data_IF_196490900878
#
_entry.id   IF_196490900878
#
_cell.length_a   1.000
_cell.length_b   1.000
_cell.length_c   1.000
_cell.angle_alpha   90.00
_cell.angle_beta   90.00
_cell.angle_gamma   90.00
#
_symmetry.space_group_name_H-M   'P 1'
#
loop_
_entity.id
_entity.type
_entity.pdbx_description
1 polymer ?
#
# COMPACT_ATOMS: atom_id res chain seq x y z
N UNK A 1 -38.04 15.85 5.17
CA UNK A 1 -37.54 16.35 6.60
C UNK A 1 -35.80 15.91 6.71
N UNK A 2 -34.95 17.05 6.54
CA UNK A 2 -33.53 17.40 6.77
C UNK A 2 -33.37 17.44 8.56
N UNK A 3 -33.27 16.20 9.22
CA UNK A 3 -32.85 16.17 10.62
C UNK A 3 -31.04 16.17 10.89
N UNK A 4 -30.78 16.94 11.45
CA UNK A 4 -29.40 17.49 12.29
C UNK A 4 -28.31 16.33 11.36
N UNK A 5 -27.51 17.38 10.74
CA UNK A 5 -26.20 16.50 10.30
C UNK A 5 -25.40 16.59 11.26
N UNK A 6 -25.46 16.75 12.77
CA UNK A 6 -24.77 16.54 14.13
C UNK A 6 -25.03 15.54 14.62
N UNK A 7 -25.37 13.73 14.11
CA UNK A 7 -25.81 13.16 14.90
C UNK A 7 -24.89 12.23 14.80
N UNK A 8 -23.62 11.95 13.97
CA UNK A 8 -22.83 11.59 14.04
C UNK A 8 -20.97 10.91 14.56
N UNK A 9 -21.33 12.34 15.22
CA UNK A 9 -19.76 12.44 16.25
C UNK A 9 -20.10 11.75 17.03
N UNK A 10 -19.68 10.84 17.60
CA UNK A 10 -19.38 9.67 18.63
C UNK A 10 -18.43 10.93 18.99
N UNK A 11 -19.08 10.98 20.12
CA UNK A 11 -17.68 12.39 20.97
C UNK A 11 -16.95 11.02 21.87
N UNK A 12 -15.85 10.56 21.60
CA UNK A 12 -15.46 9.31 21.77
C UNK A 12 -14.46 10.43 23.23
N UNK A 13 -14.79 10.55 24.22
CA UNK A 13 -14.16 11.21 25.60
C UNK A 13 -12.60 10.27 25.63
N UNK A 14 -11.34 10.61 25.08
CA UNK A 14 -10.16 9.90 25.92
C UNK A 14 -10.23 10.74 27.76
N UNK A 15 -9.73 9.40 28.19
CA UNK A 15 -9.37 9.98 29.42
C UNK A 15 -7.91 9.24 29.73
N UNK A 16 -7.16 10.24 30.26
CA UNK A 16 -5.74 9.62 31.11
C UNK A 16 -5.75 8.65 32.36
N UNK A 17 -6.35 7.56 32.11
CA UNK A 17 -6.36 6.97 33.81
C UNK A 17 -5.43 5.81 33.95
N UNK A 18 -4.80 5.90 35.77
CA UNK A 18 -3.55 5.13 35.74
C UNK A 18 -3.32 3.87 35.58
N UNK A 19 -2.77 3.37 34.59
CA UNK A 19 -2.57 2.17 34.86
C UNK A 19 -1.78 1.06 35.74
N UNK A 20 -2.27 -0.21 36.23
CA UNK A 20 -1.85 -0.79 37.22
C UNK A 20 -0.32 -0.97 37.48
N UNK A 21 0.24 -0.66 38.70
CA UNK A 21 1.34 -1.35 39.60
C UNK A 21 2.77 -1.62 39.14
N UNK A 22 3.66 -0.29 39.11
CA UNK A 22 5.03 0.14 39.88
C UNK A 22 5.32 1.17 40.23
N UNK A 23 5.35 1.68 41.10
CA UNK A 23 6.09 2.40 42.16
C UNK A 23 6.53 3.52 40.88
N UNK A 24 6.32 4.82 41.12
CA UNK A 24 6.56 6.06 41.11
C UNK A 24 5.55 6.84 40.36
N UNK A 25 5.71 8.28 41.44
CA UNK A 25 4.66 9.49 41.45
C UNK A 25 3.83 9.67 39.79
N UNK A 26 3.05 10.02 40.02
CA UNK A 26 1.45 9.99 38.53
C UNK A 26 1.68 11.29 38.52
N UNK A 27 1.70 12.11 37.90
CA UNK A 27 0.88 13.19 37.30
C UNK A 27 -0.06 13.24 36.45
N UNK A 28 -1.39 13.71 37.06
CA UNK A 28 -2.34 13.75 36.05
C UNK A 28 -2.45 14.94 34.91
N UNK A 29 -2.77 14.54 34.24
CA UNK A 29 -2.69 15.65 32.46
C UNK A 29 -3.38 16.42 32.96
N UNK A 30 -3.30 18.15 32.80
CA UNK A 30 -3.81 19.31 33.11
C UNK A 30 -4.71 19.16 31.45
N UNK A 31 -6.36 20.10 31.27
CA UNK A 31 -6.92 20.28 30.52
C UNK A 31 -5.82 20.77 29.22
N UNK A 32 -5.44 21.92 29.50
CA UNK A 32 -3.94 22.45 28.80
C UNK A 32 -2.92 21.72 28.52
N UNK A 33 -2.63 20.63 28.94
CA UNK A 33 -1.82 19.63 28.27
C UNK A 33 -2.44 18.94 27.35
N UNK A 34 -3.58 18.71 27.86
CA UNK A 34 -4.25 17.63 26.96
C UNK A 34 -5.11 18.57 25.24
N UNK A 35 -5.10 20.08 25.37
CA UNK A 35 -5.17 20.85 24.46
C UNK A 35 -4.07 21.06 23.51
N UNK A 36 -2.88 20.90 23.99
CA UNK A 36 -1.46 21.33 23.55
C UNK A 36 -1.17 19.78 22.83
N UNK A 37 -1.36 18.83 23.23
CA UNK A 37 -1.28 17.14 22.76
C UNK A 37 -2.15 17.33 21.54
N UNK A 38 -3.41 17.42 21.92
CA UNK A 38 -4.16 17.18 20.46
C UNK A 38 -4.27 18.12 18.95
N UNK A 39 -3.47 19.68 19.68
CA UNK A 39 -2.79 20.51 18.55
C UNK A 39 -1.92 20.00 17.82
N UNK A 40 -0.77 19.44 18.95
CA UNK A 40 0.41 19.00 18.13
C UNK A 40 -0.04 17.69 17.68
N UNK A 41 -0.98 16.87 17.73
CA UNK A 41 -0.95 15.41 17.00
C UNK A 41 -1.92 15.89 15.79
N UNK A 42 -2.70 17.11 16.12
CA UNK A 42 -3.10 17.48 14.85
C UNK A 42 -2.17 17.76 13.79
N UNK A 43 -1.24 18.83 13.41
CA UNK A 43 -0.44 18.91 12.98
C UNK A 43 0.67 17.33 12.23
N UNK A 44 1.07 16.83 13.08
CA UNK A 44 1.70 15.47 13.14
C UNK A 44 0.39 14.39 11.90
N UNK A 45 -0.15 14.31 11.83
CA UNK A 45 -1.33 13.99 11.33
C UNK A 45 -1.95 14.27 9.95
N UNK A 46 -1.83 15.62 9.86
CA UNK A 46 -1.97 16.30 9.01
C UNK A 46 -0.64 16.26 7.96
N UNK A 47 0.21 15.69 8.37
CA UNK A 47 1.69 15.70 7.83
C UNK A 47 1.32 14.06 7.35
N UNK A 48 1.05 13.17 7.79
CA UNK A 48 0.25 11.73 7.90
C UNK A 48 -0.29 11.52 6.65
N UNK A 49 -1.12 12.45 6.64
CA UNK A 49 -2.63 12.50 5.57
C UNK A 49 -1.77 13.42 4.15
N UNK A 50 -1.14 13.82 4.33
CA UNK A 50 0.12 14.45 2.88
C UNK A 50 0.69 13.69 2.53
N UNK A 51 1.44 12.80 3.32
CA UNK A 51 2.50 12.39 2.80
C UNK A 51 2.16 11.01 1.81
N UNK A 52 2.69 11.41 0.36
CA UNK A 52 1.55 10.69 -0.54
C UNK A 52 2.95 10.50 -1.58
N UNK A 53 3.38 9.44 -2.69
CA UNK A 53 4.52 9.73 -4.02
C UNK A 53 3.83 10.37 -4.58
N UNK A 54 4.69 10.84 -5.92
CA UNK A 54 6.68 10.52 -5.37
C UNK A 54 7.14 11.24 -4.46
N UNK A 55 6.87 12.05 -3.24
CA UNK A 55 7.49 13.33 -2.94
C UNK A 55 7.58 12.44 -1.30
N UNK A 56 6.85 11.59 -0.93
CA UNK A 56 7.60 10.89 0.28
C UNK A 56 6.72 9.38 -0.44
N UNK A 57 7.56 8.31 0.86
CA UNK A 57 7.74 6.55 0.75
C UNK A 57 7.36 6.01 2.17
N UNK A 58 7.29 4.91 2.03
CA UNK A 58 6.49 4.32 2.97
C UNK A 58 7.45 4.18 4.21
N UNK A 59 9.01 4.59 4.17
CA UNK A 59 9.51 4.45 4.89
C UNK A 59 9.65 6.11 5.84
N UNK A 60 9.15 7.20 5.11
CA UNK A 60 9.03 8.64 5.39
C UNK A 60 7.66 8.23 6.53
N UNK A 61 6.59 7.73 5.86
CA UNK A 61 5.21 7.56 6.25
C UNK A 61 5.54 6.92 7.85
N UNK A 62 6.67 5.65 7.67
CA UNK A 62 6.53 5.19 9.33
C UNK A 62 7.38 6.15 10.03
N UNK A 63 8.27 6.82 9.68
CA UNK A 63 8.77 7.90 10.88
C UNK A 63 7.90 9.00 11.42
N UNK A 64 6.65 9.44 10.45
CA UNK A 64 5.55 9.98 10.52
C UNK A 64 4.52 9.36 11.65
N UNK A 65 4.24 8.38 11.16
CA UNK A 65 3.38 7.37 12.16
C UNK A 65 3.93 7.38 13.89
N UNK A 66 5.46 6.89 13.73
CA UNK A 66 6.06 6.69 15.07
C UNK A 66 5.78 7.98 15.92
N UNK A 67 6.00 9.26 15.30
CA UNK A 67 5.33 10.72 15.84
C UNK A 67 4.02 10.49 16.07
N UNK A 68 3.24 10.37 15.64
CA UNK A 68 1.72 10.59 15.58
C UNK A 68 1.19 9.20 16.62
N UNK A 69 1.72 8.42 16.69
CA UNK A 69 1.14 7.28 17.81
C UNK A 69 2.27 6.59 18.53
N UNK A 70 3.12 7.70 19.03
CA UNK A 70 4.45 7.84 20.06
C UNK A 70 3.90 6.55 21.30
N UNK A 71 4.56 6.94 22.33
CA UNK A 71 4.45 5.84 23.96
C UNK A 71 3.25 6.80 24.41
N UNK A 72 3.12 8.41 24.25
CA UNK A 72 1.74 9.14 24.77
C UNK A 72 0.71 8.52 24.05
N UNK A 73 0.57 8.85 23.02
CA UNK A 73 -0.92 8.65 22.36
C UNK A 73 -1.13 6.94 22.20
N UNK A 74 0.05 5.83 22.47
CA UNK A 74 -0.28 4.40 23.01
C UNK A 74 -1.15 4.07 24.73
N UNK A 75 -0.61 5.12 25.21
CA UNK A 75 -1.39 5.10 26.89
C UNK A 75 -2.27 5.64 26.85
N UNK A 76 -2.66 6.64 25.88
CA UNK A 76 -4.01 6.93 25.64
C UNK A 76 -5.41 5.90 26.23
N UNK A 77 -6.46 6.44 26.88
CA UNK A 77 -7.51 5.19 27.57
C UNK A 77 -8.96 5.84 26.74
N UNK A 78 -9.49 4.89 25.77
CA UNK A 78 -10.57 5.53 25.50
C UNK A 78 -11.96 4.61 26.13
N UNK A 79 -12.76 5.79 26.63
CA UNK A 79 -14.02 5.35 27.55
C UNK A 79 -14.97 4.56 26.48
N UNK A 80 -15.11 3.37 26.65
CA UNK A 80 -16.45 2.21 25.70
C UNK A 80 -17.47 1.48 26.14
N UNK A 81 -18.05 0.97 25.64
CA UNK A 81 -19.58 0.12 26.20
C UNK A 81 -18.87 -0.33 26.91
N UNK A 82 -18.21 -1.25 26.84
CA UNK A 82 -17.76 -2.15 27.96
C UNK A 82 -16.25 -1.58 28.79
N UNK A 83 -16.60 -0.33 29.18
CA UNK A 83 -15.25 0.27 30.57
C UNK A 83 -14.25 0.83 29.35
N UNK A 84 -13.03 1.06 30.07
CA UNK A 84 -12.21 1.81 29.91
C UNK A 84 -11.11 0.99 29.05
N UNK A 85 -10.44 1.57 27.66
CA UNK A 85 -10.06 0.61 26.79
C UNK A 85 -8.45 0.22 27.39
N UNK A 86 -8.05 -0.94 26.98
CA UNK A 86 -6.57 -1.47 27.22
C UNK A 86 -6.59 -2.47 26.53
N UNK A 87 -4.97 -2.73 26.38
CA UNK A 87 -4.55 -3.85 24.75
C UNK A 87 -4.46 -5.27 25.24
N UNK A 88 -5.11 -5.84 26.64
CA UNK A 88 -5.22 -6.99 26.82
C UNK A 88 -6.81 -7.07 26.50
N UNK A 89 -7.73 -7.08 26.77
CA UNK A 89 -9.05 -7.46 27.04
C UNK A 89 -9.90 -6.55 26.43
N UNK A 90 -9.28 -5.42 26.48
CA UNK A 90 -10.67 -3.80 26.07
C UNK A 90 -10.19 -3.51 24.63
N UNK A 91 -9.23 -3.74 23.63
CA UNK A 91 -8.47 -2.83 22.90
C UNK A 91 -9.40 -2.23 21.84
N UNK A 92 -8.56 -0.86 21.55
CA UNK A 92 -9.12 -0.44 20.75
C UNK A 92 -8.17 0.01 19.41
N UNK A 93 -8.49 0.58 17.92
CA UNK A 93 -7.49 0.75 17.34
C UNK A 93 -6.89 1.88 17.45
N UNK A 94 -5.74 2.12 17.17
CA UNK A 94 -5.16 3.36 16.92
C UNK A 94 -5.92 4.41 16.56
N UNK A 95 -6.79 4.45 15.52
CA UNK A 95 -7.76 5.80 14.92
C UNK A 95 -8.62 5.64 16.36
N UNK A 96 -9.01 5.51 16.92
CA UNK A 96 -9.81 5.72 17.60
C UNK A 96 -9.17 6.50 19.11
N UNK A 97 -7.88 5.77 19.52
CA UNK A 97 -6.86 6.88 20.08
C UNK A 97 -6.68 8.51 19.27
N UNK A 98 -6.12 8.08 18.01
CA UNK A 98 -6.38 9.65 17.57
C UNK A 98 -7.25 10.07 17.11
N UNK A 99 -8.38 9.96 17.20
CA UNK A 99 -9.77 10.33 16.55
C UNK A 99 -10.10 11.29 17.93
N UNK A 100 -9.94 10.70 19.31
CA UNK A 100 -10.32 10.57 20.62
C UNK A 100 -9.53 11.92 21.36
N UNK A 101 -8.78 12.09 20.16
CA UNK A 101 -7.51 13.36 21.00
C UNK A 101 -7.55 14.86 20.78
N UNK A 102 -7.55 14.45 18.71
CA UNK A 102 -7.31 15.22 17.88
C UNK A 102 -8.66 16.11 17.35
N UNK A 103 -9.96 14.46 17.43
CA UNK A 103 -11.12 15.08 16.64
C UNK A 103 -11.51 15.67 15.52
N UNK A 104 -11.63 16.50 15.09
CA UNK A 104 -11.29 17.30 13.83
C UNK A 104 -10.73 17.89 13.34
N UNK A 105 -9.84 18.33 14.46
CA UNK A 105 -8.27 19.39 13.69
C UNK A 105 -8.54 20.31 13.39
N UNK A 106 -10.14 21.09 12.77
CA UNK A 106 -10.05 22.03 12.32
C UNK A 106 -9.99 21.66 10.47
N UNK A 107 -10.02 20.68 10.44
CA UNK A 107 -10.64 19.96 9.40
C UNK A 107 -11.36 19.42 8.82
N UNK A 108 -12.28 19.72 7.91
CA UNK A 108 -13.91 19.17 7.23
C UNK A 108 -13.95 18.07 7.05
N UNK A 109 -12.73 17.03 6.58
CA UNK A 109 -12.57 15.83 6.16
C UNK A 109 -12.48 14.99 7.16
N UNK A 110 -11.87 15.14 8.16
CA UNK A 110 -11.83 14.03 9.19
C UNK A 110 -12.81 14.05 9.82
N UNK A 111 -14.05 14.33 9.95
CA UNK A 111 -15.27 13.70 10.44
C UNK A 111 -15.63 12.70 9.55
N UNK A 112 -15.42 12.70 8.34
CA UNK A 112 -15.97 12.10 7.47
C UNK A 112 -14.70 10.30 7.18
N UNK A 113 -14.11 11.15 7.30
CA UNK A 113 -12.61 9.78 7.47
C UNK A 113 -12.59 9.24 8.95
N UNK A 114 -12.93 9.81 10.19
CA UNK A 114 -13.08 8.80 11.08
C UNK A 114 -14.49 7.79 11.24
N UNK A 115 -15.58 8.33 10.93
CA UNK A 115 -16.63 7.92 10.20
C UNK A 115 -16.59 6.66 9.21
N UNK A 116 -15.83 6.43 8.51
CA UNK A 116 -15.65 5.46 7.38
C UNK A 116 -14.89 4.41 8.43
N UNK A 117 -13.73 4.83 9.21
CA UNK A 117 -13.16 3.92 9.42
C UNK A 117 -14.51 2.77 10.91
N UNK A 118 -15.39 3.81 11.35
CA UNK A 118 -16.05 2.69 12.46
C UNK A 118 -17.38 2.29 11.29
N UNK A 119 -17.45 3.06 10.18
CA UNK A 119 -18.45 2.51 9.07
C UNK A 119 -17.55 0.30 9.00
N UNK A 120 -16.14 0.35 9.19
CA UNK A 120 -15.41 -1.12 8.62
C UNK A 120 -16.07 -2.13 9.67
N UNK A 121 -16.50 -2.73 9.06
CA UNK A 121 -17.15 -3.98 9.76
C UNK A 121 -16.37 -5.02 10.67
N UNK A 122 -16.49 -4.58 11.47
CA UNK A 122 -15.42 -5.25 13.04
C UNK A 122 -16.03 -6.93 13.28
N UNK A 123 -15.42 -8.09 13.67
CA UNK A 123 -15.96 -9.09 13.09
C UNK A 123 -14.82 -10.20 14.33
N UNK A 124 -15.18 -10.91 15.24
CA UNK A 124 -14.58 -12.01 16.30
C UNK A 124 -14.06 -10.66 17.12
N UNK A 125 -12.91 -10.66 17.84
CA UNK A 125 -12.87 -10.10 19.04
C UNK A 125 -12.44 -8.79 18.66
N UNK A 126 -12.59 -7.62 18.11
CA UNK A 126 -12.31 -6.54 16.96
C UNK A 126 -13.97 -6.70 16.90
N UNK A 127 -14.73 -7.30 17.23
CA UNK A 127 -16.26 -6.28 17.16
C UNK A 127 -16.78 -6.33 18.83
N UNK A 128 -17.19 -5.66 19.41
CA UNK A 128 -17.33 -5.01 20.72
C UNK A 128 -18.77 -4.60 20.77
N UNK A 129 -19.82 -6.01 21.74
CA UNK A 129 -20.87 -5.39 21.63
C UNK A 129 -21.37 -4.20 22.37
N UNK A 130 -22.60 -3.91 22.16
CA UNK A 130 -23.49 -2.66 22.47
C UNK A 130 -22.52 -1.26 21.55
N UNK A 131 -21.35 -1.46 21.20
CA UNK A 131 -21.18 0.29 20.26
C UNK A 131 -22.36 0.18 19.15
N UNK A 132 -22.28 1.95 19.77
CA UNK A 132 -23.06 2.23 18.02
C UNK A 132 -22.90 2.17 16.73
N UNK A 133 -21.23 1.73 16.88
CA UNK A 133 -20.64 1.71 15.54
C UNK A 133 -20.57 0.43 14.94
N UNK A 134 -21.58 -0.68 15.55
CA UNK A 134 -21.88 -1.56 14.91
C UNK A 134 -22.99 -1.92 14.41
N UNK A 135 -23.93 -0.56 14.52
CA UNK A 135 -25.62 -0.40 13.85
C UNK A 135 -26.69 -1.37 14.04
N UNK A 136 -26.35 -1.82 15.59
CA UNK A 136 -26.84 -2.87 16.08
C UNK A 136 -27.03 -4.45 15.12
N UNK A 137 -25.67 -4.50 14.20
CA UNK A 137 -25.29 -5.86 13.95
C UNK A 137 -25.08 -6.51 14.33
N UNK A 138 -25.08 -8.14 14.63
CA UNK A 138 -24.64 -9.17 15.32
C UNK A 138 -23.10 -9.17 14.73
N UNK A 139 -22.46 -9.93 16.07
CA UNK A 139 -20.84 -10.41 15.41
C UNK A 139 -20.88 -10.96 14.66
N UNK A 140 -20.44 -11.30 13.45
CA UNK A 140 -21.06 -12.14 12.49
C UNK A 140 -19.85 -13.46 12.51
N UNK A 141 -18.93 -13.62 13.28
CA UNK A 141 -17.71 -14.55 13.38
C UNK A 141 -17.56 -14.29 14.82
N UNK A 142 -18.29 -14.84 15.74
CA UNK A 142 -17.67 -14.73 17.51
C UNK A 142 -17.18 -15.95 17.86
N UNK A 143 -16.90 -16.66 17.00
CA UNK A 143 -15.84 -17.72 17.26
C UNK A 143 -14.34 -17.50 17.06
N UNK A 144 -13.85 -16.50 16.54
CA UNK A 144 -12.48 -16.17 16.11
C UNK A 144 -12.03 -16.16 17.04
N UNK A 145 -10.42 -16.56 17.38
CA UNK A 145 -9.56 -16.32 18.78
C UNK A 145 -8.44 -15.48 18.13
N UNK A 146 -8.35 -14.46 19.22
CA UNK A 146 -7.05 -13.72 18.63
C UNK A 146 -5.84 -14.37 18.04
N UNK A 147 -5.25 -14.47 17.43
CA UNK A 147 -3.90 -14.71 16.73
C UNK A 147 -2.55 -13.90 16.61
N UNK A 148 -1.79 -14.21 16.73
CA UNK A 148 -0.42 -13.47 16.21
C UNK A 148 -0.16 -14.01 14.56
N UNK A 149 -0.43 -12.71 13.74
CA UNK A 149 0.18 -13.07 12.43
C UNK A 149 0.99 -12.76 12.30
N UNK A 150 2.08 -13.42 11.00
CA UNK A 150 2.94 -12.83 10.39
C UNK A 150 2.54 -12.60 8.97
N UNK A 151 2.58 -11.65 8.55
CA UNK A 151 2.86 -11.24 7.10
C UNK A 151 4.26 -11.08 6.83
N UNK A 152 4.26 -12.23 5.63
CA UNK A 152 5.84 -11.31 4.50
C UNK A 152 5.74 -10.95 3.36
N UNK A 153 5.68 -9.62 3.05
CA UNK A 153 5.65 -8.95 1.88
C UNK A 153 4.60 -7.69 2.32
N UNK A 154 5.22 -6.72 2.39
CA UNK A 154 4.79 -5.07 2.48
C UNK A 154 3.90 -4.70 1.05
N UNK A 155 3.90 -5.94 0.51
CA UNK A 155 2.83 -5.20 -1.20
C UNK A 155 1.18 -4.73 -0.74
N UNK A 156 0.33 -4.74 -1.83
CA UNK A 156 -0.86 -4.55 -1.58
C UNK A 156 -1.88 -5.76 -1.34
N UNK A 157 -1.52 -6.74 -1.76
CA UNK A 157 -1.97 -7.95 -1.25
C UNK A 157 -1.91 -7.98 0.02
N UNK A 158 -0.80 -7.85 0.87
CA UNK A 158 0.04 -8.39 1.75
C UNK A 158 -0.81 -7.16 2.98
N UNK A 159 -1.05 -6.32 2.56
CA UNK A 159 -1.13 -5.08 3.30
C UNK A 159 -3.07 -5.03 3.58
N UNK A 160 -3.77 -5.31 2.27
CA UNK A 160 -5.26 -5.51 2.25
C UNK A 160 -5.66 -6.70 3.04
N UNK A 161 -4.57 -8.11 3.10
CA UNK A 161 -4.87 -8.75 4.23
C UNK A 161 -4.64 -8.34 5.63
N UNK A 162 -3.80 -7.71 5.58
CA UNK A 162 -3.51 -7.17 7.49
C UNK A 162 -4.70 -6.39 7.42
N UNK A 163 -5.25 -5.50 6.95
CA UNK A 163 -6.58 -4.64 7.10
C UNK A 163 -7.44 -6.00 7.83
N UNK A 164 -7.66 -6.77 6.84
CA UNK A 164 -8.89 -7.48 7.01
C UNK A 164 -8.84 -9.03 8.40
N UNK A 165 -7.64 -8.81 8.84
CA UNK A 165 -7.08 -9.65 9.96
C UNK A 165 -7.25 -8.85 11.11
N UNK A 166 -6.55 -7.10 10.95
CA UNK A 166 -7.05 -6.32 12.24
C UNK A 166 -8.55 -6.59 12.48
N UNK A 167 -9.21 -6.05 11.71
CA UNK A 167 -10.73 -6.19 11.77
C UNK A 167 -11.56 -7.68 11.58
N UNK A 168 -10.53 -8.29 11.71
CA UNK A 168 -11.05 -9.56 12.85
C UNK A 168 -11.02 -9.92 14.58
N UNK A 169 -9.88 -8.88 14.96
CA UNK A 169 -9.16 -8.55 15.85
C UNK A 169 -7.81 -10.04 16.20
N UNK A 170 -6.91 -9.99 15.36
CA UNK A 170 -5.77 -10.63 15.29
C UNK A 170 -4.51 -9.37 15.39
N UNK A 171 -3.62 -9.93 15.82
CA UNK A 171 -2.08 -9.14 16.19
C UNK A 171 -1.07 -9.15 14.77
N UNK A 172 -1.45 -8.59 14.17
CA UNK A 172 -0.80 -8.69 12.70
C UNK A 172 0.77 -8.03 12.56
N UNK A 173 1.32 -8.45 12.42
CA UNK A 173 2.68 -7.91 11.73
C UNK A 173 3.61 -8.30 10.53
N UNK A 174 3.74 -7.30 9.97
CA UNK A 174 4.44 -7.06 8.29
C UNK A 174 5.92 -6.96 8.78
N UNK A 175 6.27 -7.99 7.76
CA UNK A 175 7.84 -7.71 7.52
C UNK A 175 7.78 -7.75 6.36
N UNK A 176 8.52 -6.73 5.77
CA UNK A 176 9.25 -5.86 4.36
C UNK A 176 10.79 -5.99 4.58
N UNK A 177 11.50 -6.64 4.13
CA UNK A 177 13.10 -6.55 3.89
C UNK A 177 13.41 -5.17 3.29
N UNK A 178 12.66 -4.62 2.31
CA UNK A 178 13.26 -3.72 1.16
C UNK A 178 12.94 -2.39 1.59
N UNK A 179 14.32 -1.93 2.30
CA UNK A 179 14.74 -0.28 2.40
C UNK A 179 15.22 0.43 1.05
N UNK A 180 14.69 1.68 1.12
CA UNK A 180 15.49 2.51 -0.12
C UNK A 180 16.64 2.79 0.67
N UNK A 181 18.10 2.31 -0.28
CA UNK A 181 18.90 2.82 -0.15
C UNK A 181 19.13 3.70 -1.29
N UNK A 182 19.64 5.40 -1.09
CA UNK A 182 20.36 6.30 -1.40
C UNK A 182 22.19 6.32 -1.19
N UNK A 183 22.89 6.66 -2.12
CA UNK A 183 24.15 7.08 -1.73
C UNK A 183 24.37 8.68 -1.25
N UNK A 184 25.73 8.66 -1.19
CA UNK A 184 26.44 9.85 -0.30
C UNK A 184 25.76 11.25 -1.50
N UNK A 185 25.46 11.03 -2.57
CA UNK A 185 24.73 12.54 -3.36
C UNK A 185 23.93 12.16 -4.05
N UNK A 186 22.90 11.21 -3.24
CA UNK A 186 21.75 11.41 -3.25
C UNK A 186 20.86 10.42 -4.26
N UNK A 187 21.74 9.51 -4.72
CA UNK A 187 21.44 9.20 -5.85
C UNK A 187 20.44 7.65 -5.39
N UNK A 188 19.55 7.51 -6.36
CA UNK A 188 19.08 5.99 -5.69
C UNK A 188 19.56 4.47 -5.81
N UNK A 189 20.51 3.94 -4.84
CA UNK A 189 20.83 2.71 -5.57
C UNK A 189 20.11 1.35 -5.02
N UNK A 190 19.19 1.05 -4.04
CA UNK A 190 18.10 0.29 -3.99
C UNK A 190 16.95 0.85 -3.68
N UNK A 191 15.93 0.30 -4.45
CA UNK A 191 14.69 0.83 -4.44
C UNK A 191 13.87 0.14 -3.02
N UNK A 192 12.80 0.86 -2.47
CA UNK A 192 12.72 0.61 -1.27
C UNK A 192 11.12 0.13 -1.61
N UNK A 193 9.97 -0.54 -0.71
CA UNK A 193 9.26 -0.72 -0.90
C UNK A 193 7.92 -0.42 -1.61
N UNK A 194 7.58 0.39 -1.14
CA UNK A 194 6.72 1.83 -1.92
C UNK A 194 7.11 2.40 -3.31
N UNK A 195 8.34 2.42 -3.97
CA UNK A 195 8.68 2.90 -5.12
C UNK A 195 8.28 2.41 -6.38
N UNK A 196 7.50 1.50 -6.77
CA UNK A 196 6.82 0.48 -7.77
C UNK A 196 5.75 1.77 -8.61
N UNK A 197 6.13 2.62 -9.65
CA UNK A 197 5.11 3.71 -10.43
C UNK A 197 4.48 3.04 -11.02
N UNK A 198 4.90 1.58 -11.43
CA UNK A 198 3.48 1.27 -12.27
C UNK A 198 1.97 0.88 -12.17
N UNK A 199 0.98 0.70 -13.12
CA UNK A 199 0.15 1.11 -12.49
C UNK A 199 -0.73 0.10 -13.01
N UNK A 200 -1.38 -1.05 -12.38
CA UNK A 200 -2.28 -2.15 -12.55
C UNK A 200 -4.07 -1.79 -12.84
N UNK A 201 -4.82 -2.01 -13.54
CA UNK A 201 -6.02 -2.22 -13.83
C UNK A 201 -6.84 -2.43 -12.67
N UNK A 202 -7.86 -1.56 -12.17
CA UNK A 202 -8.72 -1.75 -10.77
C UNK A 202 -10.02 -2.30 -11.46
N UNK A 203 -10.60 -3.42 -10.95
CA UNK A 203 -11.98 -3.34 -11.26
C UNK A 203 -12.86 -2.80 -10.16
N UNK A 204 -14.38 -2.22 -11.03
CA UNK A 204 -15.28 -1.81 -10.34
C UNK A 204 -15.30 -2.00 -8.59
N UNK A 205 -15.28 -3.68 -8.18
CA UNK A 205 -15.49 -4.10 -7.10
C UNK A 205 -14.14 -3.65 -6.02
N UNK A 206 -13.17 -3.59 -6.58
CA UNK A 206 -11.64 -2.88 -5.81
C UNK A 206 -11.62 -1.45 -5.77
N UNK A 207 -12.32 -0.91 -6.64
CA UNK A 207 -12.19 0.69 -6.58
C UNK A 207 -13.01 0.88 -5.19
N UNK A 208 -14.06 -0.04 -5.50
CA UNK A 208 -15.08 0.32 -4.22
C UNK A 208 -14.88 -0.42 -2.52
N UNK A 209 -14.10 -1.24 -2.88
CA UNK A 209 -13.46 -1.72 -1.50
C UNK A 209 -11.89 -0.59 -1.01
N UNK A 210 -11.82 -0.04 -1.95
CA UNK A 210 -10.65 0.88 -1.85
C UNK A 210 -11.48 2.79 -1.61
N UNK A 211 -12.52 2.82 -1.38
CA UNK A 211 -13.39 3.53 -1.23
C UNK A 211 -14.03 3.74 -0.17
N UNK A 212 -14.08 2.66 0.49
CA UNK A 212 -14.52 1.90 1.72
C UNK A 212 -13.23 2.67 3.13
N UNK A 213 -12.53 1.72 2.95
CA UNK A 213 -10.84 2.57 2.96
C UNK A 213 -10.47 3.63 2.58
N UNK A 214 -11.33 4.59 3.30
CA UNK A 214 -10.99 6.33 2.77
C UNK A 214 -9.92 6.15 1.57
N UNK A 215 -10.91 5.64 0.17
CA UNK A 215 -9.45 6.53 -0.69
C UNK A 215 -9.64 7.28 -1.07
N UNK A 216 -10.78 8.26 -1.04
CA UNK A 216 -10.83 9.62 -1.43
C UNK A 216 -10.45 10.69 -0.05
N UNK A 217 -10.34 10.46 0.94
CA UNK A 217 -9.88 11.07 2.30
C UNK A 217 -8.69 10.86 2.88
N UNK A 218 -7.82 9.93 3.01
CA UNK A 218 -6.51 9.44 2.90
C UNK A 218 -5.28 10.15 1.90
N UNK A 219 -6.40 10.14 0.60
CA UNK A 219 -4.99 11.37 -0.27
C UNK A 219 -5.50 12.02 -0.92
N UNK A 220 -4.95 12.50 -1.50
CA UNK A 220 -5.08 13.93 -2.15
C UNK A 220 -5.80 13.91 -3.57
N UNK A 221 -6.08 14.30 -4.25
CA UNK A 221 -7.25 14.22 -5.28
C UNK A 221 -6.53 14.15 -6.69
N UNK A 222 -5.59 14.53 -6.25
CA UNK A 222 -4.18 14.16 -7.28
C UNK A 222 -3.74 12.65 -7.59
N UNK A 223 -3.23 12.14 -6.22
CA UNK A 223 -3.06 10.57 -6.37
C UNK A 223 -4.53 9.73 -6.66
N UNK A 224 -5.72 10.66 -5.79
CA UNK A 224 -6.64 9.62 -6.52
C UNK A 224 -7.33 9.27 -8.03
N UNK A 225 -6.90 10.21 -8.55
CA UNK A 225 -6.57 10.58 -10.42
C UNK A 225 -6.21 8.84 -10.60
N UNK A 226 -6.70 7.95 -11.75
CA UNK A 226 -8.40 8.31 -12.00
C UNK A 226 -8.85 7.86 -10.81
N UNK A 227 -8.55 7.04 -10.38
CA UNK A 227 -9.37 5.57 -9.58
C UNK A 227 -10.73 6.10 -8.89
N UNK A 228 -10.65 7.72 -8.64
CA UNK A 228 -11.83 7.91 -7.44
C UNK A 228 -12.73 9.09 -8.28
N UNK A 229 -11.83 9.29 -9.50
CA UNK A 229 -12.05 10.57 -10.02
C UNK A 229 -13.04 10.70 -10.98
N UNK A 230 -12.29 9.28 -12.05
CA UNK A 230 -13.25 8.99 -13.49
C UNK A 230 -13.83 8.33 -13.36
N UNK A 231 -15.10 8.20 -13.78
CA UNK A 231 -16.00 6.74 -14.26
C UNK A 231 -15.70 5.76 -14.68
N UNK A 232 -15.00 5.62 -16.22
CA UNK A 232 -14.83 5.02 -16.95
C UNK A 232 -13.43 4.00 -17.11
N UNK A 233 -12.73 5.18 -15.78
CA UNK A 233 -11.58 4.65 -16.00
C UNK A 233 -10.96 4.32 -14.18
N UNK A 234 -10.40 3.04 -14.19
CA UNK A 234 -10.01 2.82 -13.11
C UNK A 234 -8.23 1.85 -13.01
N UNK A 235 -7.62 3.07 -12.55
CA UNK A 235 -6.18 2.16 -12.65
C UNK A 235 -5.26 3.20 -11.41
N UNK A 236 -4.49 2.36 -10.71
CA UNK A 236 -3.43 3.03 -9.49
C UNK A 236 -2.20 2.83 -9.50
N UNK A 237 -1.80 3.71 -9.20
CA UNK A 237 -0.04 3.45 -9.22
C UNK A 237 0.34 2.19 -7.81
N UNK A 238 1.73 1.68 -8.04
CA UNK A 238 1.25 0.34 -6.96
C UNK A 238 1.67 1.09 -5.82
N UNK A 239 2.61 1.93 -5.96
CA UNK A 239 2.85 3.25 -4.87
C UNK A 239 2.30 3.91 -3.73
N UNK A 240 1.17 4.75 -4.89
CA UNK A 240 -0.21 5.17 -4.64
C UNK A 240 -0.84 4.11 -3.17
N UNK A 241 -0.87 3.00 -4.35
CA UNK A 241 -2.21 2.05 -3.35
C UNK A 241 -1.28 1.64 -2.45
N UNK A 242 -0.28 1.75 -1.93
CA UNK A 242 1.23 1.00 -1.23
C UNK A 242 0.45 2.09 -0.13
N UNK A 243 0.89 3.18 -0.16
CA UNK A 243 0.50 4.43 0.85
C UNK A 243 -0.82 4.11 1.08
N UNK A 244 -1.91 4.35 0.22
CA UNK A 244 -2.93 4.51 0.59
C UNK A 244 -3.68 2.82 1.51
N UNK A 245 -2.88 1.58 1.22
CA UNK A 245 -3.30 0.74 2.24
C UNK A 245 -2.56 0.81 3.70
N UNK A 246 -1.23 1.13 3.60
CA UNK A 246 -0.64 1.20 4.43
C UNK A 246 -0.91 2.39 5.40
N UNK A 247 -1.49 3.39 5.31
CA UNK A 247 -2.17 4.61 5.78
C UNK A 247 -3.45 3.77 7.03
N UNK A 248 -4.43 3.03 6.06
CA UNK A 248 -5.36 2.25 6.81
C UNK A 248 -4.87 1.25 7.49
N UNK A 249 -3.78 0.47 7.16
CA UNK A 249 -3.51 -0.67 7.77
C UNK A 249 -2.55 -0.13 9.47
N UNK A 250 -2.48 1.07 9.24
CA UNK A 250 -1.39 1.64 10.52
C UNK A 250 -2.37 2.53 11.65
N UNK A 251 -3.42 3.11 11.10
CA UNK A 251 -4.69 3.36 12.17
C UNK A 251 -5.70 2.15 12.39
N UNK A 252 -5.12 1.05 12.17
CA UNK A 252 -6.40 0.02 12.62
C UNK A 252 -4.93 -1.24 13.42
N UNK A 253 -4.04 -0.32 13.69
CA UNK A 253 -2.81 -1.01 14.22
C UNK A 253 -2.15 -2.14 13.87
N UNK A 254 -1.75 -2.50 12.53
CA UNK A 254 -0.68 -3.60 11.93
C UNK A 254 0.42 -2.90 12.52
N UNK A 255 1.47 -3.82 12.99
CA UNK A 255 2.82 -3.46 13.00
C UNK A 255 3.64 -3.48 11.92
N UNK A 256 3.83 -2.55 11.00
CA UNK A 256 5.23 -2.73 10.16
C UNK A 256 6.50 -3.09 10.53
N UNK A 257 7.34 -3.78 10.11
CA UNK A 257 8.84 -4.02 10.68
C UNK A 257 9.30 -3.90 9.10
N UNK A 258 9.46 -2.51 8.62
CA UNK A 258 10.56 -2.51 7.48
C UNK A 258 12.17 -2.95 7.87
N UNK A 259 12.86 -3.26 7.39
CA UNK A 259 14.20 -3.96 7.15
C UNK A 259 14.24 -5.14 8.15
N UNK A 260 13.01 -5.96 8.13
CA UNK A 260 12.76 -7.22 8.78
C UNK A 260 12.53 -8.51 7.01
N UNK A 261 13.57 -9.06 7.20
CA UNK A 261 13.26 -10.22 6.48
C UNK A 261 12.88 -11.98 7.20
N UNK A 262 11.74 -12.76 6.41
CA UNK A 262 11.65 -13.65 6.42
C UNK A 262 12.88 -14.51 5.66
N UNK A 263 13.02 -15.82 6.42
CA UNK A 263 14.32 -16.68 5.86
C UNK A 263 13.87 -17.87 5.83
N UNK A 264 13.38 -18.85 6.61
CA UNK A 264 12.83 -20.47 6.83
C UNK A 264 11.89 -20.12 8.34
N UNK A 265 10.66 -21.06 8.40
CA UNK A 265 9.98 -21.41 9.34
C UNK A 265 9.74 -22.98 9.44
N UNK A 266 9.99 -23.14 11.08
CA UNK A 266 9.27 -24.56 11.71
C UNK A 266 7.50 -24.22 12.16
N UNK A 267 6.70 -25.23 11.91
CA UNK A 267 5.87 -25.38 12.30
C UNK A 267 5.66 -26.32 13.61
N UNK A 268 5.11 -26.26 14.69
CA UNK A 268 4.85 -27.19 15.57
C UNK A 268 3.12 -26.46 15.89
N UNK A 269 2.35 -28.22 16.32
CA UNK A 269 1.15 -28.01 16.66
C UNK A 269 1.03 -28.55 18.24
N UNK A 270 0.42 -27.48 19.00
CA UNK A 270 0.07 -27.81 20.42
C UNK A 270 -0.83 -29.09 20.41
N UNK A 271 -0.42 -30.60 20.75
CA UNK A 271 -1.08 -31.52 20.74
C UNK A 271 -2.47 -31.94 21.40
N UNK A 272 -2.95 -30.76 22.12
CA UNK A 272 -4.28 -30.52 22.85
C UNK A 272 -5.46 -29.40 22.55
N UNK A 273 -4.23 -28.47 22.17
CA UNK A 273 -5.14 -27.35 21.88
C UNK A 273 -5.00 -27.02 20.11
N UNK A 274 -4.60 -27.85 19.48
CA UNK A 274 -4.15 -28.24 17.69
C UNK A 274 -3.64 -27.14 17.53
N UNK A 275 -3.49 -25.74 18.86
CA UNK A 275 -3.06 -24.56 17.82
C UNK A 275 -1.66 -24.60 17.25
N UNK A 276 -1.31 -24.61 15.85
CA UNK A 276 -0.01 -24.20 15.11
C UNK A 276 0.80 -23.06 15.74
N UNK A 277 2.10 -23.47 15.79
CA UNK A 277 3.23 -22.08 16.48
C UNK A 277 4.18 -22.55 15.37
N UNK A 278 4.66 -21.57 14.67
CA UNK A 278 5.99 -20.86 13.34
C UNK A 278 6.86 -20.63 14.38
N UNK A 279 7.87 -21.18 14.54
CA UNK A 279 9.27 -20.57 14.70
C UNK A 279 9.66 -19.81 13.70
N UNK A 280 9.39 -18.53 13.72
CA UNK A 280 9.99 -18.13 11.98
C UNK A 280 11.07 -17.69 12.23
N UNK A 281 12.30 -18.12 11.45
CA UNK A 281 13.78 -17.66 10.84
C UNK A 281 13.83 -16.32 10.63
N UNK A 282 14.14 -15.11 10.92
CA UNK A 282 14.21 -13.91 10.57
C UNK A 282 15.84 -13.11 10.72
N UNK A 283 15.87 -11.68 9.61
CA UNK A 283 16.76 -11.01 9.80
C UNK A 283 16.55 -9.57 10.36
N UNK A 284 16.92 -8.74 10.96
CA UNK A 284 16.62 -7.44 10.97
C UNK A 284 17.79 -6.82 10.91
N UNK A 285 17.89 -5.89 9.86
CA UNK A 285 18.78 -4.88 9.89
C UNK A 285 19.32 -3.76 10.79
N UNK A 286 19.96 -3.24 10.63
CA UNK A 286 20.63 -2.48 12.01
C UNK A 286 19.56 -1.08 12.80
N UNK A 287 18.85 -0.73 11.68
CA UNK A 287 17.85 0.40 12.02
C UNK A 287 16.53 -0.33 12.42
N UNK A 288 15.96 -1.60 11.89
CA UNK A 288 15.39 -2.44 12.38
C UNK A 288 15.43 -2.98 13.70
N UNK A 289 16.60 -3.55 13.86
CA UNK A 289 16.94 -4.01 15.50
C UNK A 289 17.12 -2.54 16.36
N UNK A 290 17.66 -1.82 16.27
CA UNK A 290 17.36 -0.77 17.09
C UNK A 290 16.00 0.14 17.36
N UNK A 291 15.17 -0.16 16.48
CA UNK A 291 14.11 -0.01 16.73
C UNK A 291 13.03 -1.05 17.54
N UNK A 292 13.22 -2.12 17.14
CA UNK A 292 12.52 -3.16 17.61
C UNK A 292 12.62 -4.07 18.50
N UNK A 293 13.81 -3.53 19.57
CA UNK A 293 14.77 -3.84 20.54
C UNK A 293 15.39 -4.92 20.19
N UNK A 294 15.61 -5.78 18.62
CA UNK A 294 16.20 -6.54 18.59
C UNK A 294 17.93 -6.66 18.19
N UNK A 295 18.54 -7.70 18.30
CA UNK A 295 19.87 -7.63 17.67
C UNK A 295 19.82 -7.63 16.01
N UNK A 296 20.90 -6.96 15.69
CA UNK A 296 21.07 -6.91 13.58
C UNK A 296 21.62 -8.80 13.74
N UNK A 297 21.23 -8.73 12.56
CA UNK A 297 21.39 -9.85 12.19
C UNK A 297 20.32 -11.19 12.21
N UNK A 298 20.49 -12.21 12.74
CA UNK A 298 19.56 -12.99 12.55
C UNK A 298 19.25 -13.42 13.88
N UNK A 299 17.52 -13.86 13.86
CA UNK A 299 16.15 -13.72 15.03
C UNK A 299 15.76 -14.52 14.81
N UNK A 300 14.83 -15.09 15.78
CA UNK A 300 14.06 -15.95 15.74
C UNK A 300 12.22 -15.62 16.56
N UNK A 301 11.50 -15.34 15.65
CA UNK A 301 10.60 -15.44 16.43
C UNK A 301 9.17 -16.17 16.14
N UNK A 302 8.18 -16.10 17.10
CA UNK A 302 6.94 -16.86 17.31
C UNK A 302 5.82 -15.91 16.76
N UNK A 303 5.20 -16.69 15.66
CA UNK A 303 3.91 -16.50 15.53
C UNK A 303 3.09 -17.44 15.15
N UNK A 304 1.63 -17.16 15.49
CA UNK A 304 0.35 -18.52 15.23
C UNK A 304 -0.11 -18.91 13.94
N UNK A 305 0.43 -17.80 13.11
CA UNK A 305 -0.25 -17.96 11.36
C UNK A 305 1.17 -17.21 11.28
N UNK A 306 1.65 -17.83 9.60
CA UNK A 306 2.37 -17.66 8.61
C UNK A 306 1.38 -17.06 7.63
N UNK A 307 1.68 -16.11 6.66
CA UNK A 307 1.25 -15.49 5.58
C UNK A 307 2.18 -15.02 4.54
N UNK A 308 2.31 -16.04 3.41
CA UNK A 308 3.40 -15.35 2.58
C UNK A 308 2.79 -14.48 0.92
N UNK A 309 2.84 -13.18 1.30
CA UNK A 309 2.86 -12.31 0.18
C UNK A 309 3.39 -11.49 0.01
N UNK A 310 4.57 -12.06 -0.15
CA UNK A 310 6.27 -11.55 -0.57
C UNK A 310 6.72 -11.73 -2.56
N UNK A 311 5.10 -11.97 -3.34
CA UNK A 311 5.35 -11.76 -4.69
C UNK A 311 5.34 -13.22 -5.58
N UNK A 312 5.46 -13.14 -6.75
CA UNK A 312 5.49 -14.78 -7.59
C UNK A 312 6.85 -15.19 -6.89
N UNK A 313 8.38 -14.81 -6.22
CA UNK A 313 9.60 -14.94 -6.23
C UNK A 313 9.30 -14.92 -4.30
N UNK A 314 8.40 -15.90 -3.69
CA UNK A 314 7.66 -16.20 -2.56
C UNK A 314 9.36 -17.05 -1.81
N UNK A 315 9.67 -16.60 -0.61
CA UNK A 315 10.72 -17.49 0.36
C UNK A 315 9.88 -18.34 0.99
N UNK A 316 8.60 -17.51 1.73
CA UNK A 316 7.61 -18.43 2.28
C UNK A 316 7.40 -19.85 1.50
N UNK A 317 7.05 -19.53 0.23
CA UNK A 317 6.53 -20.90 -0.31
C UNK A 317 7.63 -21.59 -0.83
N UNK A 318 8.42 -20.85 -0.62
CA UNK A 318 9.92 -21.77 -1.06
C UNK A 318 10.83 -23.04 -0.15
N UNK A 319 10.58 -22.16 1.02
CA UNK A 319 10.57 -23.33 2.31
C UNK A 319 9.86 -23.91 3.07
N UNK A 320 8.46 -23.48 3.11
CA UNK A 320 7.48 -24.47 3.15
C UNK A 320 6.90 -24.86 2.32
N UNK A 321 7.67 -25.62 0.84
CA UNK A 321 7.11 -26.26 0.07
C UNK A 321 6.27 -27.40 0.04
N UNK A 322 6.77 -27.87 1.38
CA UNK A 322 5.59 -29.31 1.73
C UNK A 322 4.18 -29.14 1.79
N UNK A 323 4.16 -27.67 2.26
CA UNK A 323 3.13 -27.80 2.81
C UNK A 323 2.20 -26.66 1.73
N UNK A 324 2.42 -25.62 0.63
CA UNK A 324 2.00 -24.52 -0.12
C UNK A 324 2.05 -25.40 -1.56
N UNK A 325 3.31 -26.69 -1.56
CA UNK A 325 3.60 -27.14 -3.19
C UNK A 325 4.00 -26.58 -4.04
N UNK A 326 4.30 -27.03 -5.36
CA UNK A 326 5.28 -26.60 -6.21
C UNK A 326 4.62 -25.74 -7.21
N UNK A 327 5.22 -24.27 -8.00
CA UNK A 327 4.40 -23.63 -8.75
C UNK A 327 4.57 -24.58 -9.81
N UNK A 328 3.25 -24.81 -10.71
CA UNK A 328 2.49 -25.04 -11.91
C UNK A 328 3.45 -23.87 -12.63
N UNK A 329 4.29 -24.12 -13.25
CA UNK A 329 4.84 -23.27 -14.48
C UNK A 329 4.01 -23.34 -15.71
N UNK A 330 3.04 -22.97 -16.29
CA UNK A 330 2.58 -23.19 -17.08
C UNK A 330 3.46 -22.45 -18.35
N UNK A 331 4.36 -22.80 -19.37
CA UNK A 331 5.13 -22.52 -20.29
C UNK A 331 3.88 -21.61 -21.01
N UNK A 332 3.75 -20.33 -20.43
CA UNK A 332 3.53 -19.53 -21.64
C UNK A 332 4.09 -19.09 -22.82
N UNK A 333 3.26 -18.74 -24.38
CA UNK A 333 3.87 -18.38 -25.46
C UNK A 333 5.51 -17.50 -25.35
N UNK A 334 5.88 -17.39 -26.45
CA UNK A 334 6.69 -16.07 -26.82
C UNK A 334 6.13 -14.81 -26.95
N UNK A 335 5.91 -14.40 -25.48
CA UNK A 335 5.26 -13.19 -24.95
C UNK A 335 6.19 -12.26 -24.30
N UNK A 336 6.27 -11.24 -25.22
CA UNK A 336 6.97 -10.04 -24.49
C UNK A 336 5.90 -8.75 -24.00
N UNK A 337 6.28 -8.35 -23.02
CA UNK A 337 5.81 -7.08 -22.45
C UNK A 337 6.73 -5.83 -22.06
N UNK A 338 6.40 -4.63 -22.77
CA UNK A 338 7.57 -3.58 -22.65
C UNK A 338 6.39 -2.63 -21.73
N UNK A 339 6.65 -2.07 -20.23
CA UNK A 339 6.51 -1.69 -19.59
C UNK A 339 7.06 -0.20 -19.67
N UNK A 340 6.47 1.16 -19.76
CA UNK A 340 6.54 2.40 -20.19
C UNK A 340 5.84 3.28 -19.25
N UNK A 341 6.55 4.17 -18.48
CA UNK A 341 6.18 5.34 -17.59
C UNK A 341 6.73 6.57 -18.37
N UNK A 342 5.85 7.19 -18.91
CA UNK A 342 5.86 8.69 -19.38
C UNK A 342 5.57 9.57 -18.81
N UNK A 343 6.20 10.67 -19.16
CA UNK A 343 6.24 12.25 -18.73
C UNK A 343 4.59 12.56 -18.79
N UNK A 344 4.57 13.34 -18.48
CA UNK A 344 3.24 14.25 -18.35
C UNK A 344 3.76 15.52 -19.43
N UNK A 345 2.96 16.26 -20.74
CA UNK A 345 3.32 16.81 -21.67
C UNK A 345 2.62 18.35 -21.62
N UNK A 346 3.42 19.22 -20.86
CA UNK A 346 2.62 20.85 -20.75
C UNK A 346 1.83 20.70 -21.65
N UNK A 347 0.35 21.48 -21.45
CA UNK A 347 -0.62 21.74 -22.00
C UNK A 347 -0.41 22.39 -23.28
N UNK A 348 0.32 23.73 -23.28
CA UNK A 348 1.20 24.50 -24.23
C UNK A 348 1.88 23.49 -25.61
N UNK A 349 2.59 22.57 -25.11
CA UNK A 349 3.03 21.52 -25.85
C UNK A 349 2.75 20.63 -26.52
N UNK A 350 1.49 20.29 -25.94
CA UNK A 350 0.21 19.12 -26.21
C UNK A 350 -0.58 19.96 -27.37
N UNK A 351 -0.81 21.41 -27.49
CA UNK A 351 -1.22 21.70 -28.26
C UNK A 351 -0.51 22.65 -29.97
N UNK A 352 0.73 22.63 -29.50
CA UNK A 352 2.33 22.28 -30.75
C UNK A 352 2.24 20.79 -31.13
N UNK A 353 1.73 20.09 -30.79
CA UNK A 353 1.71 18.92 -31.38
C UNK A 353 0.43 18.51 -32.15
N UNK A 354 -0.59 19.46 -32.11
CA UNK A 354 -1.77 18.66 -32.65
C UNK A 354 -2.91 18.35 -32.07
N UNK A 355 -2.60 18.22 -30.64
CA UNK A 355 -3.55 17.58 -29.65
C UNK A 355 -4.67 18.35 -29.50
N UNK A 356 -6.01 18.48 -29.56
CA UNK A 356 -6.95 19.46 -29.39
C UNK A 356 -7.58 19.65 -27.85
N UNK A 357 -7.58 21.04 -27.62
CA UNK A 357 -7.90 21.81 -26.63
C UNK A 357 -6.31 21.44 -25.64
N UNK A 358 -5.22 20.60 -26.13
CA UNK A 358 -4.06 20.75 -24.74
C UNK A 358 -4.46 19.32 -24.33
N UNK A 359 -4.92 18.24 -24.63
CA UNK A 359 -5.40 16.92 -23.58
C UNK A 359 -4.61 15.95 -24.00
N UNK A 360 -4.27 15.19 -23.37
CA UNK A 360 -3.53 13.96 -23.52
C UNK A 360 -5.71 13.06 -23.96
N UNK A 361 -4.94 11.75 -24.65
CA UNK A 361 -5.98 11.02 -25.44
C UNK A 361 -6.74 10.46 -23.92
N UNK A 362 -7.62 10.44 -24.10
CA UNK A 362 -8.11 8.81 -23.05
C UNK A 362 -7.59 7.62 -23.42
N UNK A 363 -7.89 7.02 -21.99
CA UNK A 363 -7.20 5.40 -21.94
C UNK A 363 -7.43 4.69 -23.16
N UNK A 364 -6.85 4.04 -23.18
CA UNK A 364 -6.68 2.58 -24.45
C UNK A 364 -6.23 1.45 -23.56
N UNK A 365 -6.93 0.01 -24.08
CA UNK A 365 -7.04 -0.82 -23.91
C UNK A 365 -7.12 -2.08 -25.29
N UNK A 366 -6.36 -1.82 -26.09
CA UNK A 366 -6.45 -2.25 -27.25
C UNK A 366 -5.83 -3.19 -27.57
N UNK A 367 -6.50 -4.44 -28.51
CA UNK A 367 -5.70 -5.97 -28.71
C UNK A 367 -5.19 -5.67 -30.11
N UNK A 368 -4.96 -6.50 -31.30
CA UNK A 368 -4.71 -6.05 -32.57
C UNK A 368 -5.93 -7.23 -32.91
N UNK A 369 -6.39 -8.05 -32.22
CA UNK A 369 -7.46 -8.77 -32.87
C UNK A 369 -8.78 -7.43 -33.38
N UNK A 370 -9.31 -6.88 -32.41
CA UNK A 370 -10.15 -6.35 -31.84
C UNK A 370 -9.59 -4.94 -33.18
N UNK A 371 -8.62 -4.24 -32.61
CA UNK A 371 -8.36 -2.47 -33.34
C UNK A 371 -7.80 -2.48 -34.72
N UNK A 372 -7.74 -3.28 -35.50
CA UNK A 372 -6.93 -3.93 -36.25
C UNK A 372 -6.12 -2.58 -37.47
N UNK A 373 -6.75 -1.94 -37.90
CA UNK A 373 -6.39 -0.39 -38.37
C UNK A 373 -5.51 0.53 -37.56
N UNK A 374 -5.53 0.20 -36.26
CA UNK A 374 -4.50 0.91 -35.37
C UNK A 374 -3.20 0.36 -35.48
N UNK A 375 -3.47 -0.72 -35.18
CA UNK A 375 -2.05 -1.61 -35.12
C UNK A 375 -1.51 -1.68 -36.45
N UNK A 376 -2.42 -1.25 -37.83
CA UNK A 376 -1.79 -1.21 -39.09
C UNK A 376 -1.10 0.27 -39.29
N UNK A 377 -1.64 0.97 -38.41
CA UNK A 377 -1.25 1.91 -38.60
C UNK A 377 0.61 2.40 -37.70
N UNK A 378 0.19 1.79 -36.93
CA UNK A 378 1.68 1.84 -36.15
C UNK A 378 2.79 0.85 -36.98
N UNK A 379 2.26 -0.32 -37.50
CA UNK A 379 3.26 -0.67 -38.19
C UNK A 379 3.42 0.12 -39.73
N UNK A 380 2.15 0.70 -39.65
CA UNK A 380 3.47 1.71 -40.95
C UNK A 380 3.81 2.94 -40.89
N UNK A 381 3.60 3.70 -39.50
CA UNK A 381 3.95 4.42 -39.04
C UNK A 381 5.06 4.47 -38.26
N UNK A 382 5.61 3.72 -37.36
CA UNK A 382 6.47 3.02 -36.51
C UNK A 382 7.98 1.86 -36.76
N UNK A 383 6.91 0.90 -37.77
CA UNK A 383 7.77 -0.33 -38.55
C UNK A 383 7.71 -1.27 -37.04
N UNK A 384 6.68 -1.16 -36.04
CA UNK A 384 6.69 -2.05 -34.97
C UNK A 384 5.42 -2.94 -35.23
N UNK A 385 5.56 -4.38 -34.98
CA UNK A 385 4.24 -5.41 -34.95
C UNK A 385 3.85 -5.33 -33.39
N UNK A 386 2.99 -4.96 -32.89
CA UNK A 386 1.93 -5.34 -31.50
C UNK A 386 0.98 -6.39 -32.02
N UNK A 387 1.09 -6.84 -30.20
CA UNK A 387 -0.08 -7.71 -30.10
C UNK A 387 -1.37 -7.13 -29.02
N UNK A 388 -0.54 -6.30 -28.21
CA UNK A 388 -1.09 -5.24 -27.43
C UNK A 388 -1.17 -3.79 -26.91
N UNK A 389 -1.61 -3.12 -27.19
CA UNK A 389 -1.18 -1.64 -26.50
C UNK A 389 -2.39 -1.19 -25.11
N UNK A 390 -1.97 -0.96 -24.02
CA UNK A 390 -2.67 -0.11 -22.89
C UNK A 390 -2.08 0.99 -23.13
N UNK A 391 -2.74 2.13 -22.39
CA UNK A 391 -2.65 3.12 -21.79
C UNK A 391 -3.71 3.81 -20.60
N UNK A 392 -2.29 4.29 -19.49
CA UNK A 392 -3.38 4.42 -18.81
C UNK A 392 -3.17 6.15 -18.33
N UNK A 393 -4.06 7.04 -18.61
CA UNK A 393 -3.86 8.67 -18.37
C UNK A 393 -3.53 8.90 -16.54
N UNK A 394 -2.62 9.25 -15.89
CA UNK A 394 -2.49 9.51 -14.84
C UNK A 394 -1.98 10.46 -14.65
N UNK A 395 -1.96 11.55 -12.93
CA UNK A 395 -1.39 12.59 -12.88
C UNK A 395 0.00 12.71 -12.56
N UNK A 396 1.12 11.75 -12.30
CA UNK A 396 2.37 12.53 -12.46
C UNK A 396 3.19 11.69 -13.37
N UNK A 397 2.48 10.62 -14.11
CA UNK A 397 3.34 10.18 -15.24
C UNK A 397 1.91 9.16 -16.14
N UNK A 398 1.83 9.20 -17.47
CA UNK A 398 1.27 8.11 -17.78
C UNK A 398 1.69 6.45 -17.88
N UNK A 399 1.02 5.69 -18.26
CA UNK A 399 1.48 4.16 -17.98
C UNK A 399 0.95 3.86 -19.13
N UNK A 400 2.20 2.90 -19.77
CA UNK A 400 1.62 2.26 -21.27
C UNK A 400 2.31 0.66 -20.73
N UNK A 401 1.55 -0.24 -21.61
CA UNK A 401 2.15 -1.47 -22.13
C UNK A 401 2.05 -1.62 -23.07
N UNK A 402 3.20 -2.25 -23.72
CA UNK A 402 3.79 -2.50 -25.33
C UNK A 402 3.64 -3.77 -25.22
N UNK A 403 2.97 -5.29 -26.28
CA UNK A 403 3.24 -6.08 -26.53
C UNK A 403 3.66 -6.57 -27.69
N UNK A 404 5.01 -6.33 -27.70
CA UNK A 404 5.59 -6.42 -29.41
C UNK A 404 6.08 -7.67 -29.47
N UNK A 405 5.92 -8.35 -30.89
CA UNK A 405 6.60 -9.57 -31.03
C UNK A 405 7.76 -9.84 -30.67
N UNK A 406 8.80 -10.50 -30.23
CA UNK A 406 10.36 -10.74 -30.49
C UNK A 406 10.75 -10.61 -31.39
N UNK A 407 10.27 -11.62 -32.40
CA UNK A 407 11.11 -10.90 -34.44
C UNK A 407 10.79 -9.52 -34.35
N UNK A 408 10.34 -8.75 -33.74
CA UNK A 408 10.31 -7.10 -33.82
C UNK A 408 11.52 -6.55 -33.57
N UNK A 409 11.16 -6.55 -32.23
CA UNK A 409 12.30 -6.06 -31.27
C UNK A 409 13.51 -6.49 -32.17
N UNK A 410 13.91 -7.67 -32.72
CA UNK A 410 15.27 -8.36 -33.06
C UNK A 410 15.61 -7.00 -34.31
N UNK A 411 14.47 -6.89 -35.38
CA UNK A 411 14.64 -6.16 -36.17
C UNK A 411 15.24 -4.77 -35.89
N UNK A 412 14.63 -3.98 -35.13
CA UNK A 412 14.93 -2.70 -34.28
C UNK A 412 16.27 -3.00 -33.37
N UNK A 413 16.93 -3.67 -33.68
CA UNK A 413 18.21 -4.14 -33.27
C UNK A 413 18.59 -4.09 -31.65
N UNK A 414 16.96 -4.55 -30.83
CA UNK A 414 17.08 -5.02 -29.80
C UNK A 414 17.01 -6.69 -29.89
N UNK A 415 18.00 -7.06 -28.24
CA UNK A 415 18.33 -8.53 -27.49
C UNK A 415 17.12 -9.41 -28.26
N UNK A 416 15.93 -8.45 -28.07
CA UNK A 416 14.66 -9.30 -26.85
C UNK A 416 14.73 -9.87 -25.98
N UNK A 417 15.85 -9.74 -24.91
CA UNK A 417 15.40 -10.70 -23.94
C UNK A 417 14.73 -10.16 -22.83
N UNK A 418 13.91 -11.07 -22.02
CA UNK A 418 13.27 -10.41 -21.19
C UNK A 418 14.05 -10.44 -19.82
N UNK A 419 14.29 -8.99 -19.67
CA UNK A 419 15.42 -8.61 -18.18
C UNK A 419 14.69 -8.98 -16.99
N UNK A 420 15.35 -9.35 -16.10
CA UNK A 420 14.97 -9.38 -14.67
C UNK A 420 15.10 -8.59 -13.99
N UNK A 421 14.15 -7.55 -13.34
CA UNK A 421 14.07 -6.32 -12.48
C UNK A 421 15.44 -6.01 -11.38
N UNK A 422 15.87 -7.34 -10.79
CA UNK A 422 17.25 -7.10 -10.72
C UNK A 422 18.70 -7.29 -11.58
N UNK A 423 18.54 -7.74 -12.09
CA UNK A 423 19.62 -7.96 -13.39
C UNK A 423 19.71 -7.13 -14.09
N UNK A 424 18.75 -6.39 -14.77
CA UNK A 424 19.12 -5.08 -15.17
C UNK A 424 19.21 -3.58 -14.86
N UNK A 425 19.39 -4.18 -13.47
CA UNK A 425 20.00 -2.49 -12.36
C UNK A 425 21.15 -2.33 -12.52
N UNK A 426 21.66 -4.38 -12.12
CA UNK A 426 23.53 -4.58 -11.73
C UNK A 426 24.26 -4.51 -12.77
N UNK A 427 23.31 -4.33 -14.00
CA UNK A 427 24.49 -4.63 -15.29
C UNK A 427 24.28 -3.31 -15.96
N UNK A 428 23.36 -1.91 -15.62
CA UNK A 428 23.13 -0.92 -15.96
C UNK A 428 24.24 -0.21 -16.71
N UNK A 429 25.29 -0.66 -16.72
CA UNK A 429 26.34 0.47 -17.27
C UNK A 429 26.93 -0.65 -18.83
N UNK A 430 26.58 -1.60 -18.60
CA UNK A 430 26.73 -2.69 -19.61
C UNK A 430 25.86 -2.78 -20.96
N UNK A 431 24.62 -2.18 -20.87
CA UNK A 431 23.23 -2.40 -21.84
C UNK A 431 23.15 -0.59 -22.03
N UNK A 432 23.64 0.55 -21.82
CA UNK A 432 23.38 1.61 -22.19
C UNK A 432 22.54 1.34 -23.28
N UNK A 433 23.30 1.10 -24.42
CA UNK A 433 22.73 1.28 -25.73
C UNK A 433 21.05 0.29 -26.14
N UNK A 434 21.29 -0.60 -25.69
CA UNK A 434 20.05 -1.56 -25.61
C UNK A 434 19.19 -0.41 -24.94
N UNK A 435 19.16 -0.05 -23.66
CA UNK A 435 18.43 1.04 -22.89
C UNK A 435 18.00 1.99 -23.83
N UNK A 436 18.83 2.63 -24.75
CA UNK A 436 18.40 4.07 -25.31
C UNK A 436 17.66 3.47 -26.85
N UNK A 437 17.84 2.23 -27.42
CA UNK A 437 16.93 1.68 -28.44
C UNK A 437 15.67 1.39 -27.89
N UNK A 438 15.67 1.19 -26.93
CA UNK A 438 14.53 0.48 -26.15
C UNK A 438 13.42 1.74 -26.13
N UNK A 439 13.93 2.86 -25.57
CA UNK A 439 13.15 4.22 -25.63
C UNK A 439 12.92 4.99 -26.50
N UNK A 440 13.99 4.44 -27.61
CA UNK A 440 13.24 5.17 -29.39
C UNK A 440 12.50 4.34 -29.58
N UNK A 441 12.17 2.80 -29.99
CA UNK A 441 11.56 2.31 -30.18
C UNK A 441 10.18 2.62 -29.68
N UNK A 442 10.16 2.94 -28.39
CA UNK A 442 8.44 2.61 -27.46
C UNK A 442 8.19 4.65 -27.68
N UNK A 443 9.33 5.35 -27.97
CA UNK A 443 8.83 6.79 -28.66
C UNK A 443 8.33 6.44 -29.78
N UNK A 444 8.72 6.08 -30.73
CA UNK A 444 8.59 5.62 -32.33
C UNK A 444 6.33 4.98 -32.46
N UNK A 445 6.60 4.31 -31.65
CA UNK A 445 5.46 3.07 -31.28
C UNK A 445 4.70 4.27 -30.57
N UNK A 446 4.71 5.06 -29.29
CA UNK A 446 3.90 6.08 -28.61
C UNK A 446 3.28 7.53 -29.72
N UNK A 447 4.37 7.74 -30.24
CA UNK A 447 3.65 8.58 -31.82
C UNK A 447 2.92 8.38 -32.45
N UNK A 448 3.32 7.08 -33.35
CA UNK A 448 1.91 6.40 -33.81
C UNK A 448 0.86 5.99 -33.33
N UNK A 449 0.50 6.13 -31.93
CA UNK A 449 -0.56 5.41 -31.30
C UNK A 449 -1.07 6.80 -30.83
N UNK A 450 -0.74 7.96 -31.20
CA UNK A 450 -1.43 9.01 -30.86
C UNK A 450 -1.27 9.44 -29.21
N UNK A 451 -0.11 9.00 -28.89
CA UNK A 451 0.24 9.25 -27.07
C UNK A 451 1.06 10.45 -27.25
N UNK A 452 1.23 10.91 -26.68
CA UNK A 452 2.30 12.36 -26.42
C UNK A 452 3.43 12.14 -25.64
N UNK A 453 4.69 12.10 -26.11
CA UNK A 453 6.10 11.86 -25.69
C UNK A 453 7.05 12.97 -25.93
N UNK A 454 7.45 13.20 -24.89
CA UNK A 454 8.57 14.57 -25.29
C UNK A 454 10.47 13.68 -25.67
N UNK A 455 10.72 14.88 -26.46
CA UNK A 455 11.65 14.30 -26.97
C UNK A 455 12.72 13.98 -26.38
#
# INVERSE_FOLDING_TARGET
HFGSRDTFFLARRAHWVEGGHHCGQRMAISEAQLEELAEDKAKILKSFLAAEPPKENGESLLGIWDQLYDDTMKSVIVETTTGPSDDATNRVFPYEKICSIVGDGGNWKWPRMWQRFDELERRGPAFRPGEELNFGQPNKNPNIVPMKVLIVGGGPVGMRLSIELALGGHRVTVFEKRREVRDESGALKQLGFTNRINRPHMWPFVRNDLARLNGKDLMSREACYPVFTEPDTSSIGIDELQILLMKNALMLGVDFRLGAGYNDAKVTTDPKTMRPSWQVDCTYDARAAAKFGRSEGKSVESFDVLMGCDGPRSTVRETQGKLFGNIEKRKFMDCIGIVANVRKVPRSRLKALGFEYGQEPKDMNRTRMVFRDFFQKIEREADAELENLIYYKASFHNYCILTPKRANLKKHGLSGRVYHFEQGRTQASQDSDEKAKLKDYCRGVLKAAGIPVDE
#
